data_IF_569313000166
#
_entry.id   IF_569313000166
#
_cell.length_a   1.000
_cell.length_b   1.000
_cell.length_c   1.000
_cell.angle_alpha   90.00
_cell.angle_beta   90.00
_cell.angle_gamma   90.00
#
_symmetry.space_group_name_H-M   'P 1'
#
loop_
_entity.id
_entity.type
_entity.pdbx_description
1 polymer ?
#
# COMPACT_ATOMS: atom_id res chain seq x y z
N UNK A 1 13.55 10.23 -24.71
CA UNK A 1 12.70 11.29 -23.49
C UNK A 1 11.27 10.15 -23.48
N UNK A 2 11.42 9.11 -22.39
CA UNK A 2 10.13 8.33 -22.15
C UNK A 2 8.86 9.33 -22.49
N UNK A 3 7.58 8.90 -23.32
CA UNK A 3 6.64 9.30 -23.26
C UNK A 3 5.69 9.97 -22.04
N UNK A 4 5.79 10.18 -21.55
CA UNK A 4 4.95 11.30 -20.34
C UNK A 4 3.15 10.71 -20.56
N UNK A 5 2.83 10.54 -21.92
CA UNK A 5 1.53 10.41 -21.80
C UNK A 5 0.69 9.37 -22.17
N UNK A 6 2.04 7.99 -22.56
CA UNK A 6 1.48 6.80 -22.44
C UNK A 6 0.83 6.07 -21.42
N UNK A 7 -0.34 5.79 -22.11
CA UNK A 7 -1.43 5.00 -20.98
C UNK A 7 -1.69 3.78 -20.35
N UNK A 8 -0.31 2.65 -21.04
CA UNK A 8 0.28 1.68 -21.05
C UNK A 8 0.76 1.64 -19.78
N UNK A 9 1.49 2.74 -19.56
CA UNK A 9 2.53 2.18 -18.08
C UNK A 9 2.13 3.64 -17.07
N UNK A 10 1.48 2.84 -15.99
CA UNK A 10 1.10 3.42 -14.71
C UNK A 10 2.44 4.58 -14.05
N UNK A 11 2.26 5.64 -13.67
CA UNK A 11 3.52 7.00 -13.54
C UNK A 11 3.44 6.16 -11.62
N UNK A 12 3.14 5.54 -11.20
CA UNK A 12 3.06 5.05 -9.83
C UNK A 12 1.99 3.65 -9.42
N UNK A 13 2.77 3.20 -8.31
CA UNK A 13 1.57 2.24 -7.77
C UNK A 13 1.59 2.56 -6.50
N UNK A 14 0.51 3.00 -5.58
CA UNK A 14 0.16 3.02 -4.36
C UNK A 14 -0.61 1.83 -3.71
N UNK A 15 0.06 1.37 -2.46
CA UNK A 15 -0.26 0.39 -1.74
C UNK A 15 -0.10 0.23 -0.73
N UNK A 16 -1.29 -0.06 0.11
CA UNK A 16 -1.44 -0.68 1.26
C UNK A 16 -0.88 -1.62 2.03
N UNK A 17 -0.11 -1.55 2.87
CA UNK A 17 0.95 -2.53 3.59
C UNK A 17 0.28 -3.11 4.90
N UNK A 18 -0.45 -4.22 4.92
CA UNK A 18 -1.23 -4.62 6.86
C UNK A 18 0.04 -5.58 7.14
N UNK A 19 0.49 -4.94 8.49
CA UNK A 19 1.49 -5.70 9.27
C UNK A 19 0.53 -6.68 10.12
N UNK A 20 1.31 -8.05 10.98
CA UNK A 20 0.79 -8.80 11.78
C UNK A 20 -0.31 -8.58 12.77
N UNK A 21 -0.08 -7.06 13.05
CA UNK A 21 -0.79 -6.78 14.09
C UNK A 21 -2.56 -6.09 13.86
N UNK A 22 -2.40 -5.87 12.22
CA UNK A 22 -3.40 -5.11 11.47
C UNK A 22 -3.04 -3.79 11.24
N UNK A 23 -2.22 -3.05 11.76
CA UNK A 23 -1.87 -1.62 11.21
C UNK A 23 -1.36 -1.49 9.64
N UNK A 24 -1.42 -1.01 9.52
CA UNK A 24 -1.81 -0.19 7.79
C UNK A 24 -1.01 1.00 7.28
N UNK A 25 0.15 0.79 6.41
CA UNK A 25 0.87 1.63 5.93
C UNK A 25 1.11 1.69 4.80
N UNK A 26 0.83 3.30 4.14
CA UNK A 26 0.87 3.31 2.74
C UNK A 26 2.29 3.40 2.29
N UNK A 27 2.28 2.74 1.11
CA UNK A 27 3.66 2.71 0.73
C UNK A 27 3.51 3.20 -1.29
N UNK A 28 4.91 3.56 -1.44
CA UNK A 28 4.53 3.99 -2.52
C UNK A 28 5.97 3.50 -3.49
N UNK A 29 5.41 2.95 -4.93
CA UNK A 29 6.73 2.60 -5.56
C UNK A 29 6.22 3.59 -7.20
N UNK A 30 7.45 4.34 -7.11
CA UNK A 30 7.56 5.28 -8.37
C UNK A 30 7.87 5.02 -9.57
N UNK A 31 7.93 5.47 -10.48
CA UNK A 31 8.03 5.22 -12.17
C UNK A 31 9.06 4.88 -12.00
N UNK A 32 9.90 5.21 -11.78
CA UNK A 32 11.74 4.53 -11.40
C UNK A 32 12.11 3.15 -11.37
N UNK A 33 11.42 3.08 -10.87
CA UNK A 33 11.25 1.60 -9.70
C UNK A 33 10.52 0.73 -10.35
N UNK A 34 9.40 1.11 -10.69
CA UNK A 34 7.99 0.35 -11.08
C UNK A 34 8.36 -0.65 -11.86
N UNK A 35 9.44 -0.76 -12.64
CA UNK A 35 9.76 -1.89 -13.49
C UNK A 35 10.23 -3.58 -12.95
N UNK A 36 11.21 -2.61 -11.52
CA UNK A 36 11.38 -3.62 -11.18
C UNK A 36 10.30 -4.50 -10.24
N UNK A 37 9.43 -4.02 -9.94
CA UNK A 37 8.20 -4.64 -8.69
C UNK A 37 6.78 -5.10 -9.28
N UNK A 38 6.64 -4.01 -10.56
CA UNK A 38 5.54 -3.97 -11.12
C UNK A 38 4.77 -5.97 -11.49
N UNK A 39 5.65 -6.78 -11.18
CA UNK A 39 5.70 -8.39 -11.79
C UNK A 39 5.89 -8.83 -10.70
N UNK A 40 6.07 -8.63 -9.26
CA UNK A 40 6.46 -9.10 -8.24
C UNK A 40 5.73 -9.27 -6.82
N UNK A 41 4.97 -8.19 -7.12
CA UNK A 41 3.62 -7.58 -5.96
C UNK A 41 2.40 -7.93 -6.26
N UNK A 42 1.59 -8.98 -5.79
CA UNK A 42 0.20 -8.74 -6.38
C UNK A 42 -0.45 -9.32 -4.93
N UNK A 43 -1.53 -8.53 -5.05
CA UNK A 43 -2.51 -8.10 -3.70
C UNK A 43 -3.00 -9.29 -3.24
N UNK A 44 -3.02 -8.89 -2.13
CA UNK A 44 -3.57 -10.19 -0.91
C UNK A 44 -2.77 -11.56 -0.67
N UNK A 45 -0.81 -11.04 -1.11
CA UNK A 45 -0.08 -12.15 -0.81
C UNK A 45 0.81 -11.43 0.45
N UNK A 46 1.38 -12.48 0.87
CA UNK A 46 2.35 -11.74 1.81
C UNK A 46 4.13 -12.09 1.13
N UNK A 47 4.44 -10.77 2.00
CA UNK A 47 5.76 -10.31 1.56
C UNK A 47 6.79 -9.92 2.89
N UNK A 48 8.28 -10.71 2.80
CA UNK A 48 8.98 -10.06 3.44
C UNK A 48 9.42 -9.04 2.96
N UNK A 49 9.62 -7.45 3.32
CA UNK A 49 10.08 -6.79 2.44
C UNK A 49 10.89 -5.71 3.16
N UNK A 50 12.33 -5.22 2.87
CA UNK A 50 13.10 -4.61 3.89
C UNK A 50 14.02 -3.92 2.69
N UNK A 51 14.63 -2.37 2.95
CA UNK A 51 15.51 -1.16 2.74
C UNK A 51 14.08 -0.53 2.01
N UNK A 52 13.51 0.45 2.99
CA UNK A 52 12.72 1.42 2.52
C UNK A 52 12.93 2.75 2.86
N UNK A 53 13.02 3.81 2.18
CA UNK A 53 12.76 5.14 2.63
C UNK A 53 11.43 5.32 3.84
N UNK A 54 11.51 5.53 4.81
CA UNK A 54 10.41 6.33 5.83
C UNK A 54 10.36 7.75 5.78
N UNK A 55 8.69 8.22 4.99
CA UNK A 55 8.82 9.38 5.13
C UNK A 55 7.28 9.91 6.07
N UNK A 56 7.00 11.28 6.42
CA UNK A 56 6.23 11.70 6.95
C UNK A 56 5.08 11.71 5.69
N UNK A 57 3.88 11.16 6.03
CA UNK A 57 2.58 10.98 5.10
C UNK A 57 1.81 12.40 5.10
N UNK A 58 2.33 13.56 4.82
CA UNK A 58 1.91 14.59 5.03
C UNK A 58 0.63 14.93 3.20
N UNK A 59 0.10 13.84 3.02
CA UNK A 59 -0.84 13.85 1.74
C UNK A 59 -2.07 14.34 2.47
N UNK A 60 -3.11 15.11 1.69
CA UNK A 60 -4.25 15.87 1.81
C UNK A 60 -5.38 14.70 1.80
N UNK A 61 -5.35 13.99 1.08
CA UNK A 61 -6.10 12.84 0.74
C UNK A 61 -4.94 11.69 1.22
N UNK A 62 -5.26 10.64 2.42
CA UNK A 62 -4.25 9.46 3.33
C UNK A 62 -5.15 8.33 3.21
N UNK A 63 -4.83 7.13 2.72
CA UNK A 63 -4.89 6.02 2.24
C UNK A 63 -4.79 5.12 3.73
N UNK A 64 -4.31 5.51 4.58
CA UNK A 64 -4.10 5.27 5.75
C UNK A 64 -3.88 6.48 7.11
N UNK A 65 -4.65 6.08 8.05
CA UNK A 65 -4.20 6.64 9.21
C UNK A 65 -3.00 7.03 9.88
N UNK A 66 -2.08 6.35 9.06
CA UNK A 66 -0.33 6.05 9.95
C UNK A 66 0.06 7.62 9.52
N UNK A 67 1.24 7.69 10.44
CA UNK A 67 1.93 9.06 10.10
C UNK A 67 3.01 9.35 8.97
N UNK A 68 3.41 8.07 9.11
CA UNK A 68 4.34 7.76 8.26
C UNK A 68 3.93 6.40 7.25
N UNK A 69 4.65 7.47 5.89
CA UNK A 69 4.69 6.44 4.94
C UNK A 69 5.93 5.82 4.06
N UNK A 70 6.00 4.54 3.43
CA UNK A 70 7.23 3.91 2.82
C UNK A 70 7.10 4.37 1.25
N UNK A 71 8.42 4.64 0.54
CA UNK A 71 8.68 4.92 -0.37
C UNK A 71 9.94 3.65 -1.02
N UNK A 72 9.51 2.87 -1.60
CA UNK A 72 10.68 2.24 -2.95
C UNK A 72 11.65 2.64 -3.37
N UNK A 73 12.34 1.89 -3.57
CA UNK A 73 13.89 1.98 -4.27
C UNK A 73 14.35 1.21 -4.75
N UNK A 74 15.50 1.10 -5.69
CA UNK A 74 16.10 -0.29 -6.35
C UNK A 74 17.05 -0.74 -5.54
N UNK A 75 16.90 -0.59 -3.83
CA UNK A 75 17.67 -1.37 -3.03
C UNK A 75 16.09 -2.00 -1.96
N UNK A 76 15.13 -1.62 -2.62
CA UNK A 76 14.20 -2.31 -1.88
C UNK A 76 13.99 -3.79 -1.79
N UNK A 77 14.61 -5.15 -1.11
CA UNK A 77 13.86 -5.64 -1.23
C UNK A 77 12.86 -6.59 -1.32
N UNK A 78 12.04 -7.43 -1.83
CA UNK A 78 10.86 -8.18 -1.34
C UNK A 78 10.65 -9.44 -2.51
N UNK A 79 10.47 -10.15 -1.26
CA UNK A 79 10.16 -11.80 -1.32
C UNK A 79 8.78 -12.22 -1.24
N UNK A 80 8.38 -13.05 -1.78
CA UNK A 80 6.68 -13.76 -1.26
C UNK A 80 7.02 -14.80 -0.48
N UNK A 81 6.17 -14.70 0.69
CA UNK A 81 6.52 -15.86 1.95
C UNK A 81 4.80 -16.38 1.88
N UNK A 82 4.94 -17.40 2.50
CA UNK A 82 3.58 -18.29 3.14
C UNK A 82 3.75 -18.25 4.88
N UNK A 83 2.50 -17.61 5.55
CA UNK A 83 2.51 -18.02 7.00
C UNK A 83 1.22 -18.30 7.16
N UNK A 84 0.51 -19.31 7.30
CA UNK A 84 -0.80 -19.58 7.59
C UNK A 84 -0.99 -19.04 9.14
N UNK A 85 -0.28 -18.51 9.82
CA UNK A 85 -0.31 -17.96 11.10
C UNK A 85 -1.14 -16.67 10.73
N UNK A 86 -0.55 -15.95 9.64
CA UNK A 86 -0.76 -14.36 9.41
C UNK A 86 -2.37 -14.35 8.62
N UNK A 87 -2.73 -13.76 9.72
CA UNK A 87 -4.81 -13.18 9.84
C UNK A 87 -5.03 -12.49 8.54
N UNK A 88 -5.99 -12.83 7.75
CA UNK A 88 -6.07 -11.48 6.81
C UNK A 88 -7.46 -10.61 6.39
N UNK A 89 -7.05 -9.80 7.71
CA UNK A 89 -8.55 -9.01 8.82
C UNK A 89 -8.31 -7.67 7.44
N UNK A 90 -8.81 -7.79 6.22
CA UNK A 90 -8.67 -6.93 5.11
C UNK A 90 -9.62 -5.90 5.42
N UNK A 91 -11.12 -6.23 5.54
CA UNK A 91 -12.46 -5.27 5.71
C UNK A 91 -13.02 -5.18 6.83
N UNK A 92 -13.46 -4.12 6.96
CA UNK A 92 -14.33 -3.68 8.24
C UNK A 92 -15.41 -3.52 7.59
N UNK A 93 -16.70 -4.44 7.36
CA UNK A 93 -17.57 -4.77 7.10
C UNK A 93 -18.64 -3.94 7.52
N UNK A 94 -18.90 -2.92 7.10
CA UNK A 94 -20.39 -2.04 7.69
C UNK A 94 -21.96 -2.75 7.31
N UNK A 95 -22.54 -3.04 7.47
CA UNK A 95 -24.01 -3.13 7.59
C UNK A 95 -24.95 -1.58 6.87
N UNK A 96 -25.35 -2.25 5.43
CA UNK A 96 -25.76 -0.92 4.30
C UNK A 96 -26.41 0.53 5.47
N UNK A 97 -27.42 0.02 6.40
CA UNK A 97 -27.87 1.23 6.60
C UNK A 97 -26.84 1.99 7.55
N UNK A 98 -25.73 1.56 8.08
CA UNK A 98 -24.85 2.52 8.38
C UNK A 98 -23.64 3.83 7.61
N UNK A 99 -24.11 3.07 6.29
CA UNK A 99 -23.88 4.26 5.32
C UNK A 99 -24.74 5.37 4.59
N UNK A 100 -25.25 5.50 5.51
CA UNK A 100 -26.25 6.61 5.26
C UNK A 100 -26.53 7.23 6.08
N UNK A 101 -25.09 7.47 7.32
CA UNK A 101 -25.02 8.57 8.33
C UNK A 101 -23.84 9.04 7.94
N UNK A 102 -23.65 10.31 8.18
CA UNK A 102 -22.36 11.70 8.11
C UNK A 102 -21.59 11.05 9.11
N UNK A 103 -20.96 10.10 9.32
CA UNK A 103 -20.03 9.74 10.19
C UNK A 103 -18.36 9.65 9.66
N UNK A 104 -17.55 10.06 10.07
CA UNK A 104 -16.05 10.05 9.99
C UNK A 104 -15.45 8.64 10.03
N UNK A 105 -15.11 8.36 9.05
CA UNK A 105 -14.73 6.86 8.82
C UNK A 105 -13.31 6.33 8.75
N UNK A 106 -12.66 7.51 9.22
CA UNK A 106 -11.67 7.68 10.01
C UNK A 106 -11.58 6.97 11.32
N UNK A 107 -12.53 7.17 12.08
CA UNK A 107 -12.64 7.29 13.52
C UNK A 107 -12.28 5.52 14.45
N UNK A 108 -11.72 4.90 13.62
CA UNK A 108 -12.32 3.41 14.67
C UNK A 108 -10.58 2.90 14.48
#
# INVERSE_FOLDING_TARGET
MPDRFNPQIPFSIELVLQDSKGDRIHATIGKYVLKFFRNKIHELRLYRMNYFVVRPNNLKLRTTTHKLKLTFTQKTFVEETNDPSFHMNIFNLRPFHQLTNEHDVDET
#
